data_IF_292958504672
#
_entry.id   IF_292958504672
#
_cell.length_a   1.000
_cell.length_b   1.000
_cell.length_c   1.000
_cell.angle_alpha   90.00
_cell.angle_beta   90.00
_cell.angle_gamma   90.00
#
_symmetry.space_group_name_H-M   'P 1'
#
loop_
_entity.id
_entity.type
_entity.pdbx_description
1 polymer ?
#
# COMPACT_ATOMS: atom_id res chain seq x y z
N UNK A 1 21.72 -7.23 -18.97
CA UNK A 1 20.23 -7.72 -18.32
C UNK A 1 20.54 -8.95 -17.28
N UNK A 2 20.98 -8.15 -15.95
CA UNK A 2 21.21 -9.22 -14.87
C UNK A 2 19.19 -9.94 -14.12
N UNK A 3 18.91 -10.42 -14.73
CA UNK A 3 17.18 -10.88 -14.54
C UNK A 3 17.71 -11.02 -13.14
N UNK A 4 16.72 -10.42 -11.80
CA UNK A 4 16.78 -10.85 -10.87
C UNK A 4 15.81 -12.58 -10.55
N UNK A 5 17.35 -13.35 -9.75
CA UNK A 5 16.49 -14.55 -9.61
C UNK A 5 15.43 -14.81 -9.26
N UNK A 6 14.44 -16.38 -9.58
CA UNK A 6 13.76 -16.79 -8.98
C UNK A 6 13.69 -16.62 -7.43
N UNK A 7 14.74 -17.08 -6.77
CA UNK A 7 15.49 -17.14 -5.16
C UNK A 7 15.00 -15.64 -4.73
N UNK A 8 15.91 -14.78 -5.25
CA UNK A 8 15.64 -13.31 -4.69
C UNK A 8 14.02 -12.76 -4.57
N UNK A 9 13.33 -13.36 -5.50
CA UNK A 9 12.12 -12.93 -5.36
C UNK A 9 10.97 -13.57 -4.45
N UNK A 10 11.29 -14.70 -4.14
CA UNK A 10 11.03 -16.04 -3.01
C UNK A 10 11.08 -15.43 -2.10
N UNK A 11 12.53 -14.58 -1.52
CA UNK A 11 13.37 -14.30 -0.22
C UNK A 11 12.42 -12.48 -0.32
N UNK A 12 12.32 -11.97 -0.94
CA UNK A 12 11.59 -10.50 -0.68
C UNK A 12 9.85 -11.54 -0.42
N UNK A 13 8.85 -11.98 -1.02
CA UNK A 13 8.00 -12.11 -0.68
C UNK A 13 7.97 -12.17 0.78
N UNK A 14 8.86 -13.34 1.24
CA UNK A 14 8.75 -14.00 2.61
C UNK A 14 9.30 -12.92 3.49
N UNK A 15 10.64 -11.99 3.52
CA UNK A 15 10.42 -10.70 4.19
C UNK A 15 9.48 -9.58 4.57
N UNK A 16 8.37 -9.45 2.94
CA UNK A 16 7.41 -8.89 2.84
C UNK A 16 6.09 -9.40 3.90
N UNK A 17 6.09 -10.90 4.03
CA UNK A 17 5.21 -11.24 4.38
C UNK A 17 5.25 -11.61 6.10
N UNK A 18 6.61 -11.98 6.08
CA UNK A 18 7.77 -11.62 7.85
C UNK A 18 7.25 -10.03 8.33
N UNK A 19 7.09 -9.31 7.48
CA UNK A 19 7.11 -7.78 7.79
C UNK A 19 5.68 -7.38 8.27
N UNK A 20 5.02 -7.91 7.24
CA UNK A 20 3.15 -7.74 7.84
C UNK A 20 2.43 -8.98 8.91
N UNK A 21 3.31 -10.04 8.92
CA UNK A 21 2.60 -10.84 10.17
C UNK A 21 3.47 -10.23 11.48
N UNK A 22 3.81 -9.51 11.80
CA UNK A 22 4.38 -8.64 13.00
C UNK A 22 3.87 -7.58 13.29
N UNK A 23 2.58 -7.16 12.44
CA UNK A 23 1.86 -5.98 12.60
C UNK A 23 0.12 -6.40 12.56
N UNK A 24 -0.80 -6.00 13.48
CA UNK A 24 -1.85 -5.94 13.86
C UNK A 24 -2.58 -6.76 12.43
N UNK A 25 -2.27 -5.64 11.59
CA UNK A 25 -3.26 -5.91 10.09
C UNK A 25 -3.31 -7.34 9.94
N UNK A 26 -2.41 -8.00 9.82
CA UNK A 26 -2.47 -9.39 9.15
C UNK A 26 -4.03 -10.00 9.89
N UNK A 27 -4.42 -9.86 11.17
CA UNK A 27 -5.62 -10.61 11.11
C UNK A 27 -6.54 -9.68 10.28
N UNK A 28 -6.69 -8.75 10.01
CA UNK A 28 -7.61 -8.29 9.01
C UNK A 28 -7.55 -8.27 7.56
N UNK A 29 -6.45 -8.91 6.94
CA UNK A 29 -6.16 -9.64 5.60
C UNK A 29 -6.70 -10.70 5.36
N UNK A 30 -7.79 -10.43 4.40
CA UNK A 30 -8.51 -12.03 4.08
C UNK A 30 -7.65 -12.73 2.71
N UNK A 31 -6.86 -11.99 1.73
CA UNK A 31 -6.00 -12.19 0.75
C UNK A 31 -5.04 -10.89 0.42
N UNK A 32 -4.01 -11.42 0.03
CA UNK A 32 -3.11 -11.00 -0.53
C UNK A 32 -2.20 -11.48 -1.73
N UNK A 33 -2.23 -10.60 -2.71
CA UNK A 33 -1.57 -10.82 -4.11
C UNK A 33 -0.49 -9.94 -4.07
N UNK A 34 1.26 -10.59 -4.40
CA UNK A 34 2.12 -9.90 -4.64
C UNK A 34 2.32 -10.06 -6.04
N UNK A 35 2.76 -8.90 -6.66
CA UNK A 35 3.34 -8.77 -8.21
C UNK A 35 4.86 -8.05 -8.09
N UNK A 36 6.07 -8.28 -8.69
CA UNK A 36 7.01 -7.50 -8.67
C UNK A 36 7.05 -7.26 -10.42
N UNK A 37 7.65 -5.88 -10.32
CA UNK A 37 7.95 -5.23 -12.20
C UNK A 37 8.73 -5.82 -12.86
N UNK A 38 9.01 -5.26 -13.69
CA UNK A 38 10.46 -5.51 -14.59
C UNK A 38 11.50 -4.89 -13.80
N UNK A 39 11.24 -3.76 -12.88
CA UNK A 39 12.22 -2.81 -12.25
C UNK A 39 12.87 -3.43 -10.82
N UNK A 40 11.93 -4.27 -10.65
CA UNK A 40 12.08 -5.11 -9.11
C UNK A 40 10.99 -3.96 -7.71
N UNK A 41 10.31 -3.49 -8.05
CA UNK A 41 8.78 -2.68 -7.75
C UNK A 41 8.32 -3.82 -7.14
N UNK A 42 8.19 -4.01 -5.78
CA UNK A 42 6.87 -4.75 -5.31
C UNK A 42 5.57 -4.21 -5.12
N UNK A 43 4.92 -4.76 -5.66
CA UNK A 43 3.28 -4.03 -5.21
C UNK A 43 2.58 -5.56 -4.85
N UNK A 44 1.79 -4.46 -3.99
CA UNK A 44 0.95 -6.16 -2.68
C UNK A 44 -0.58 -5.29 -2.90
N UNK A 45 -1.21 -6.18 -3.56
CA UNK A 45 -2.62 -5.97 -3.21
C UNK A 45 -3.21 -6.79 -2.08
N UNK A 46 -3.72 -5.84 -1.13
CA UNK A 46 -4.53 -6.24 0.22
C UNK A 46 -5.73 -6.24 0.08
N UNK A 47 -6.77 -7.26 0.35
CA UNK A 47 -7.53 -7.63 0.55
C UNK A 47 -8.19 -7.71 1.75
N UNK A 48 -9.09 -6.87 2.15
CA UNK A 48 -9.08 -6.51 3.56
C UNK A 48 -10.28 -7.61 4.39
N UNK A 49 -10.49 -8.08 5.35
CA UNK A 49 -12.26 -9.13 5.43
C UNK A 49 -13.35 -8.42 5.75
N UNK A 50 -14.13 -8.15 4.97
CA UNK A 50 -15.48 -7.47 4.95
C UNK A 50 -15.89 -6.64 5.75
N UNK A 51 -15.85 -7.47 7.19
CA UNK A 51 -16.16 -6.91 8.52
C UNK A 51 -15.32 -5.84 9.10
N UNK A 52 -13.98 -5.99 8.53
CA UNK A 52 -12.94 -5.24 9.24
C UNK A 52 -12.28 -4.29 8.39
N UNK A 53 -13.16 -3.87 7.17
CA UNK A 53 -12.17 -2.89 6.43
C UNK A 53 -11.61 -1.52 6.83
N UNK A 54 -12.66 -1.34 7.40
CA UNK A 54 -12.34 0.44 8.30
C UNK A 54 -11.16 0.11 9.07
N UNK A 55 -10.66 -0.93 9.45
CA UNK A 55 -9.85 -1.37 11.26
C UNK A 55 -8.71 -1.21 10.09
N UNK A 56 -8.70 -2.77 9.56
CA UNK A 56 -7.53 -3.23 9.09
C UNK A 56 -6.78 -1.44 7.79
N UNK A 57 -7.79 -0.65 7.06
CA UNK A 57 -7.18 0.54 6.38
C UNK A 57 -6.51 1.14 7.78
N UNK A 58 -6.93 1.12 8.54
CA UNK A 58 -6.36 2.50 9.76
C UNK A 58 -5.40 1.63 10.18
N UNK A 59 -4.86 0.43 10.83
CA UNK A 59 -4.04 -0.58 10.57
C UNK A 59 -2.88 -0.59 9.74
N UNK A 60 -3.47 0.01 8.34
CA UNK A 60 -2.45 -0.66 7.15
C UNK A 60 -1.72 1.46 7.05
N UNK A 61 -2.61 2.39 7.42
CA UNK A 61 -1.79 3.69 7.49
C UNK A 61 -0.83 3.70 8.42
N UNK A 62 -0.71 3.00 9.86
CA UNK A 62 -0.20 3.10 10.61
C UNK A 62 1.20 2.52 10.32
N UNK A 63 1.06 1.56 9.87
CA UNK A 63 2.07 0.33 9.22
C UNK A 63 3.20 0.93 8.63
N UNK A 64 2.54 1.79 7.81
CA UNK A 64 3.29 2.68 6.74
C UNK A 64 4.73 3.50 7.21
N UNK A 65 4.51 3.56 8.51
CA UNK A 65 5.58 4.26 9.36
C UNK A 65 6.72 3.37 9.26
N UNK A 66 6.39 2.17 8.64
CA UNK A 66 7.70 1.35 9.02
C UNK A 66 8.45 1.00 7.84
N UNK A 67 8.27 2.03 6.85
CA UNK A 67 8.48 1.49 5.66
C UNK A 67 9.96 2.91 5.33
N UNK A 68 10.76 3.01 4.99
CA UNK A 68 11.53 4.43 4.78
C UNK A 68 11.05 4.72 3.64
N UNK A 69 10.85 6.47 3.51
CA UNK A 69 10.43 7.37 3.00
C UNK A 69 8.67 7.29 2.19
N UNK A 70 8.20 7.29 3.69
CA UNK A 70 6.57 6.23 3.22
C UNK A 70 5.61 7.85 2.74
N UNK A 71 4.89 7.44 2.20
CA UNK A 71 3.70 8.30 1.39
C UNK A 71 2.36 7.39 1.52
N UNK A 72 1.46 8.10 1.73
CA UNK A 72 0.19 7.28 1.73
C UNK A 72 -0.78 8.01 0.62
N UNK A 73 -1.45 7.86 -0.37
CA UNK A 73 -2.37 8.46 -0.97
C UNK A 73 -3.42 7.66 -0.78
N UNK A 74 -4.92 8.75 -1.01
CA UNK A 74 -5.81 8.37 -0.89
C UNK A 74 -6.87 8.99 -1.69
N UNK A 75 -7.89 8.28 -2.50
CA UNK A 75 -9.15 8.63 -3.39
C UNK A 75 -10.17 8.44 -3.12
N UNK A 76 -11.07 9.59 -2.52
CA UNK A 76 -12.03 9.15 -2.24
C UNK A 76 -13.18 8.76 -3.55
N UNK A 77 -14.32 7.91 -3.16
CA UNK A 77 -14.84 8.16 -4.35
C UNK A 77 -15.87 8.78 -4.76
N UNK A 78 -16.54 8.95 -5.98
CA UNK A 78 -17.34 10.27 -6.20
C UNK A 78 -18.66 10.24 -5.13
N UNK A 79 -19.21 8.89 -4.96
CA UNK A 79 -20.25 8.95 -3.97
C UNK A 79 -19.84 9.57 -2.06
N UNK A 80 -18.63 9.57 -2.47
CA UNK A 80 -18.65 10.28 -0.87
C UNK A 80 -17.76 9.00 0.18
N UNK A 81 -18.88 7.85 0.03
CA UNK A 81 -18.66 6.96 1.00
C UNK A 81 -17.80 5.80 1.03
N UNK A 82 -16.76 5.84 -0.15
CA UNK A 82 -15.95 4.68 -0.07
C UNK A 82 -14.46 5.33 -0.10
N UNK A 83 -13.07 4.73 -0.08
CA UNK A 83 -11.92 5.30 -0.38
C UNK A 83 -11.03 4.46 -0.65
N UNK A 84 -9.93 4.78 -1.80
CA UNK A 84 -8.76 3.88 -2.02
C UNK A 84 -7.69 4.33 -1.58
N UNK A 85 -6.94 3.04 -0.93
CA UNK A 85 -5.59 3.76 -0.12
C UNK A 85 -4.53 3.12 -0.85
N UNK A 86 -3.59 4.00 -0.87
CA UNK A 86 -1.80 3.19 -1.39
C UNK A 86 -0.94 3.49 -0.85
N UNK A 87 -0.65 2.60 -0.32
CA UNK A 87 0.90 2.92 0.97
C UNK A 87 1.95 2.89 -0.13
N UNK A 88 2.82 3.94 -0.44
CA UNK A 88 4.48 3.59 -1.26
C UNK A 88 5.69 4.05 0.34
N UNK A 89 6.17 2.93 -0.69
CA UNK A 89 7.59 3.73 0.70
C UNK A 89 9.10 2.49 -0.04
N UNK A 90 9.71 2.52 0.92
CA UNK A 90 10.47 1.44 0.58
C UNK A 90 10.83 0.45 1.96
N UNK A 91 11.52 -0.92 1.31
CA UNK A 91 12.02 -1.66 2.38
C UNK A 91 13.32 -0.73 3.21
N UNK A 92 13.08 -0.78 4.39
CA UNK A 92 14.28 -0.03 5.15
C UNK A 92 15.56 -0.78 5.36
N UNK A 93 15.36 -1.92 5.04
CA UNK A 93 16.69 -3.11 5.09
C UNK A 93 17.33 -3.14 3.82
N UNK A 94 16.64 -3.53 2.71
CA UNK A 94 17.75 -3.09 1.48
C UNK A 94 17.10 -1.94 0.45
N UNK A 95 16.16 -0.97 0.93
CA UNK A 95 15.42 -0.09 0.31
C UNK A 95 15.11 -0.10 -1.15
N UNK A 96 14.52 -1.87 -1.29
CA UNK A 96 13.70 -1.74 -2.25
C UNK A 96 12.03 -1.48 -2.34
N UNK A 97 11.51 -0.51 -3.11
CA UNK A 97 10.31 -0.17 -3.53
C UNK A 97 9.19 -0.92 -3.47
N UNK A 98 8.17 -0.46 -2.53
CA UNK A 98 7.01 -0.74 -1.82
C UNK A 98 5.97 -0.01 -2.55
N UNK A 99 4.96 -0.71 -3.29
CA UNK A 99 3.25 -0.26 -3.59
C UNK A 99 2.43 -1.29 -2.41
N UNK A 100 1.75 -0.89 -1.88
CA UNK A 100 0.24 -1.64 -1.34
C UNK A 100 -0.92 -1.06 -1.55
N UNK A 101 -1.50 -1.57 -2.21
CA UNK A 101 -3.22 -1.35 -2.62
C UNK A 101 -4.05 -1.89 -1.63
N UNK A 102 -4.85 -0.65 -1.26
CA UNK A 102 -6.34 -1.33 -0.72
C UNK A 102 -7.62 -0.64 -1.31
N UNK A 103 -8.09 -1.99 -1.88
CA UNK A 103 -9.27 -1.50 -3.38
C UNK A 103 -10.55 -1.41 -2.12
N UNK A 104 -11.28 -0.05 -2.03
CA UNK A 104 -12.25 0.14 -1.49
C UNK A 104 -12.59 -0.02 -0.02
N UNK A 105 -12.07 0.79 0.59
CA UNK A 105 -12.54 0.35 2.22
C UNK A 105 -13.81 1.73 2.48
N UNK A 106 -14.79 1.98 3.26
CA UNK A 106 -15.54 2.46 3.95
C UNK A 106 -14.75 3.82 4.59
N UNK A 107 -15.36 4.80 3.66
CA UNK A 107 -14.56 6.01 4.27
C UNK A 107 -15.54 6.74 5.57
N UNK A 108 -15.37 6.02 6.41
CA UNK A 108 -15.81 5.86 7.94
C UNK A 108 -15.55 6.91 8.61
N UNK A 109 -16.24 7.92 9.73
CA UNK A 109 -15.27 8.42 10.65
C UNK A 109 -14.14 8.01 11.52
N UNK A 110 -13.61 6.74 11.39
CA UNK A 110 -12.31 6.63 12.71
C UNK A 110 -11.48 7.08 11.57
N UNK A 111 -11.49 6.30 9.83
CA UNK A 111 -10.47 6.52 9.12
C UNK A 111 -10.15 8.21 8.60
N UNK A 112 -11.19 8.90 8.31
CA UNK A 112 -11.19 10.24 8.56
C UNK A 112 -10.23 11.51 9.19
N UNK A 113 -10.45 10.55 10.84
CA UNK A 113 -9.93 10.81 11.60
C UNK A 113 -8.32 11.11 12.27
N UNK A 114 -8.39 9.47 12.02
CA UNK A 114 -7.00 9.28 11.46
C UNK A 114 -6.11 9.94 10.23
N UNK A 115 -6.96 10.10 9.23
CA UNK A 115 -6.35 10.89 7.91
C UNK A 115 -5.73 12.23 8.68
N UNK A 116 -7.03 12.81 9.28
CA UNK A 116 -6.61 14.30 9.84
C UNK A 116 -5.33 14.42 10.63
N UNK A 117 -5.67 13.64 11.67
CA UNK A 117 -4.24 13.37 12.28
C UNK A 117 -3.13 13.28 12.07
N UNK A 118 -2.89 12.30 11.27
CA UNK A 118 -1.81 11.68 9.71
C UNK A 118 -1.39 12.94 9.17
N UNK A 119 -2.18 14.02 8.89
CA UNK A 119 -2.18 15.59 7.69
C UNK A 119 -2.17 15.12 6.25
N UNK A 120 -3.04 13.61 6.64
CA UNK A 120 -3.32 13.15 4.91
C UNK A 120 -4.66 13.02 4.30
N UNK A 121 -4.72 14.36 3.11
CA UNK A 121 -5.85 14.62 2.82
C UNK A 121 -5.94 14.20 1.13
N UNK A 122 -7.60 13.64 1.30
CA UNK A 122 -7.94 12.81 0.11
C UNK A 122 -7.62 13.94 -0.84
N UNK A 123 -7.15 13.23 -2.04
CA UNK A 123 -7.14 14.51 -3.29
C UNK A 123 -8.70 13.88 -4.36
N UNK A 124 -9.24 14.58 -4.66
CA UNK A 124 -9.92 14.72 -5.74
C UNK A 124 -9.30 14.13 -6.64
N UNK A 125 -10.21 12.96 -7.18
CA UNK A 125 -10.34 12.05 -8.44
C UNK A 125 -8.55 12.04 -8.90
N UNK A 126 -8.11 10.77 -8.99
CA UNK A 126 -6.76 10.43 -9.42
C UNK A 126 -7.24 8.98 -10.11
N UNK A 127 -8.04 8.69 -10.56
CA UNK A 127 -8.08 7.35 -11.59
C UNK A 127 -7.14 6.99 -12.18
N UNK A 128 -6.44 8.02 -13.00
CA UNK A 128 -5.12 8.01 -13.78
C UNK A 128 -3.57 7.83 -13.05
N UNK A 129 -3.63 7.84 -11.99
CA UNK A 129 -2.48 7.79 -10.89
C UNK A 129 -2.60 5.53 -10.60
N UNK A 130 -3.79 5.36 -10.44
CA UNK A 130 -3.56 4.33 -9.22
C UNK A 130 -3.63 2.89 -10.27
N UNK A 131 -3.71 2.67 -11.48
CA UNK A 131 -3.22 1.56 -12.32
C UNK A 131 -2.50 1.47 -13.31
N UNK A 132 -2.25 2.20 -13.56
CA UNK A 132 -1.16 2.56 -14.64
C UNK A 132 -0.08 3.90 -14.93
N UNK A 133 -0.10 4.76 -13.91
CA UNK A 133 0.81 6.18 -14.18
C UNK A 133 1.70 6.67 -13.18
N UNK A 134 1.55 5.54 -11.84
CA UNK A 134 2.63 5.58 -10.62
C UNK A 134 3.83 4.53 -11.18
N UNK A 135 3.83 4.37 -11.93
CA UNK A 135 5.05 3.49 -12.39
C UNK A 135 6.21 4.68 -13.25
N UNK A 136 5.50 5.94 -13.76
CA UNK A 136 5.99 7.22 -14.20
C UNK A 136 6.53 8.09 -13.46
N UNK A 137 5.59 8.02 -12.32
CA UNK A 137 6.22 9.03 -11.41
C UNK A 137 7.39 8.97 -10.24
N UNK A 138 7.99 8.12 -10.56
CA UNK A 138 9.07 7.47 -10.30
C UNK A 138 10.50 7.27 -11.32
N UNK A 139 9.79 7.65 -12.47
CA UNK A 139 10.58 7.50 -13.79
C UNK A 139 11.17 8.86 -14.12
N UNK A 140 10.64 9.70 -12.90
CA UNK A 140 12.03 10.70 -13.52
C UNK A 140 12.52 11.02 -12.10
N UNK A 141 13.87 11.63 -12.17
CA UNK A 141 15.49 11.07 -11.62
C UNK A 141 16.31 9.93 -11.22
N UNK A 142 16.63 9.75 -11.89
CA UNK A 142 17.95 9.10 -12.42
C UNK A 142 18.50 8.98 -13.82
#
# INVERSE_FOLDING_TARGET
MIGNSPKTYATELEGFTTMLANYPIQANIAALQMTIDAHGTITLDVCLEPGRLAQGAAELIEWRRTLAKPEALIERSPNGHTANIAIIGRNPENDTPINVWLCTVPYAPQLRTLLAAEGIHPKPDTRHLFHTDLLQLWAIDV
#
